data_IF_475787379243
#
_entry.id   IF_475787379243
#
_cell.length_a   1.000
_cell.length_b   1.000
_cell.length_c   1.000
_cell.angle_alpha   90.00
_cell.angle_beta   90.00
_cell.angle_gamma   90.00
#
_symmetry.space_group_name_H-M   'P 1'
#
loop_
_entity.id
_entity.type
_entity.pdbx_description
1 polymer ?
#
# COMPACT_ATOMS: atom_id res chain seq x y z
N UNK A 1 -3.21 -10.03 -17.68
CA UNK A 1 -3.69 -9.47 -16.37
C UNK A 1 -5.20 -9.24 -16.42
N UNK A 2 -5.74 -9.06 -15.57
CA UNK A 2 -7.04 -8.82 -15.32
C UNK A 2 -7.30 -7.67 -14.55
N UNK A 3 -8.27 -6.53 -15.24
CA UNK A 3 -8.54 -5.25 -13.98
C UNK A 3 -10.01 -5.41 -13.27
N UNK A 4 -10.36 -6.14 -12.29
CA UNK A 4 -11.68 -5.93 -11.66
C UNK A 4 -11.70 -4.10 -11.20
N UNK A 5 -12.97 -3.55 -11.85
CA UNK A 5 -13.28 -2.46 -11.48
C UNK A 5 -14.48 -2.85 -10.60
N UNK A 6 -14.86 -2.33 -9.15
CA UNK A 6 -16.15 -2.58 -8.20
C UNK A 6 -16.24 -1.02 -7.84
N UNK A 7 -17.92 -0.68 -9.23
CA UNK A 7 -18.43 0.56 -9.02
C UNK A 7 -19.84 0.12 -8.00
N UNK A 8 -20.39 1.12 -7.56
CA UNK A 8 -21.71 1.60 -7.16
C UNK A 8 -21.46 2.60 -6.37
N UNK A 9 -22.68 3.33 -5.82
CA UNK A 9 -22.93 4.83 -5.40
C UNK A 9 -22.46 4.92 -4.19
N UNK A 10 -22.23 6.09 -3.64
CA UNK A 10 -21.61 6.48 -2.12
C UNK A 10 -22.75 5.19 -1.04
N UNK A 11 -22.00 4.98 -0.32
CA UNK A 11 -22.39 4.19 0.89
C UNK A 11 -22.82 2.65 0.63
N UNK A 12 -22.84 1.90 -0.65
CA UNK A 12 -22.96 1.16 -1.54
C UNK A 12 -22.11 -0.34 -0.66
N UNK A 13 -21.14 -0.30 -0.13
CA UNK A 13 -20.13 -0.79 0.11
C UNK A 13 -18.98 -1.23 -0.07
N UNK A 14 -18.69 -0.70 -0.96
CA UNK A 14 -17.55 -1.26 -1.78
C UNK A 14 -16.17 -1.00 -1.14
N UNK A 15 -15.79 0.13 -0.14
CA UNK A 15 -14.64 -0.04 0.30
C UNK A 15 -14.96 -1.56 1.50
N UNK A 16 -16.04 -1.47 2.20
CA UNK A 16 -16.23 -2.87 3.35
C UNK A 16 -15.96 -4.30 2.74
N UNK A 17 -16.40 -4.13 1.50
CA UNK A 17 -16.55 -5.13 0.50
C UNK A 17 -14.91 -5.53 0.56
N UNK A 18 -13.88 -4.44 -0.34
CA UNK A 18 -12.44 -4.73 -0.18
C UNK A 18 -11.66 -5.07 1.10
N UNK A 19 -12.37 -4.08 2.26
CA UNK A 19 -11.63 -4.66 3.85
C UNK A 19 -11.95 -5.66 3.78
N UNK A 20 -13.11 -6.35 3.77
CA UNK A 20 -13.48 -8.03 4.06
C UNK A 20 -12.60 -8.72 3.59
N UNK A 21 -12.31 -8.77 2.09
CA UNK A 21 -11.72 -9.70 1.21
C UNK A 21 -10.20 -9.60 1.97
N UNK A 22 -9.41 -8.59 2.08
CA UNK A 22 -8.30 -8.12 2.55
C UNK A 22 -8.11 -8.48 4.13
N UNK A 23 -9.37 -9.59 4.95
CA UNK A 23 -9.11 -9.52 6.02
C UNK A 23 -8.84 -8.34 7.40
N UNK A 24 -9.34 -7.07 6.59
CA UNK A 24 -9.36 -5.76 7.47
C UNK A 24 -11.03 -5.51 7.54
N UNK A 25 -11.67 -6.25 8.14
CA UNK A 25 -13.10 -5.82 8.35
C UNK A 25 -13.13 -4.89 9.87
N UNK A 26 -14.14 -3.80 9.48
CA UNK A 26 -13.86 -2.90 10.27
C UNK A 26 -15.12 -3.47 11.60
N UNK A 27 -15.12 -2.66 12.76
CA UNK A 27 -15.78 -2.59 13.82
C UNK A 27 -17.11 -2.87 13.65
N UNK A 28 -17.76 -4.03 13.50
CA UNK A 28 -19.37 -3.83 13.49
C UNK A 28 -19.81 -5.00 12.03
N UNK A 29 -18.55 -4.94 11.50
CA UNK A 29 -19.18 -5.98 10.02
C UNK A 29 -18.91 -7.34 10.51
N UNK A 30 -19.93 -8.43 10.26
CA UNK A 30 -19.72 -9.86 10.95
C UNK A 30 -19.70 -10.47 9.39
N UNK A 31 -18.74 -11.50 9.13
CA UNK A 31 -18.34 -11.92 8.04
C UNK A 31 -19.27 -13.65 8.10
N UNK A 32 -19.64 -14.03 7.69
CA UNK A 32 -20.15 -15.59 7.92
C UNK A 32 -19.51 -16.63 8.36
N UNK A 33 -19.40 -17.32 9.24
CA UNK A 33 -18.97 -18.31 9.25
C UNK A 33 -18.55 -19.61 8.09
N UNK A 34 -19.38 -19.44 7.24
CA UNK A 34 -19.77 -19.84 6.04
C UNK A 34 -19.05 -19.25 4.49
N UNK A 35 -18.25 -18.33 5.15
CA UNK A 35 -17.93 -17.64 3.75
C UNK A 35 -15.60 -18.00 3.47
N UNK A 36 -16.01 -18.41 2.57
CA UNK A 36 -14.37 -18.88 2.27
C UNK A 36 -14.08 -17.62 1.86
N UNK A 37 -12.59 -17.50 1.41
CA UNK A 37 -11.74 -16.52 1.24
C UNK A 37 -10.92 -17.36 -0.01
N UNK A 38 -10.73 -17.64 -1.08
CA UNK A 38 -9.72 -18.22 -1.61
C UNK A 38 -8.30 -17.12 -2.74
N UNK A 39 -7.44 -17.70 -2.41
CA UNK A 39 -6.07 -17.25 -3.59
C UNK A 39 -5.83 -18.51 -4.69
N UNK A 40 -6.21 -18.24 -5.87
CA UNK A 40 -5.34 -19.56 -6.65
C UNK A 40 -6.33 -20.16 -6.59
N UNK A 41 -7.42 -20.52 -6.16
CA UNK A 41 -8.41 -22.20 -5.80
C UNK A 41 -8.30 -22.71 -4.56
N UNK A 42 -7.15 -22.39 -3.33
CA UNK A 42 -7.12 -22.43 -1.81
C UNK A 42 -7.65 -21.72 -1.25
N UNK A 43 -8.58 -22.14 -0.05
CA UNK A 43 -8.84 -21.47 1.16
C UNK A 43 -7.33 -20.28 1.74
N UNK A 44 -7.55 -19.40 2.15
CA UNK A 44 -6.42 -18.61 2.36
C UNK A 44 -6.90 -17.98 4.19
N UNK A 45 -5.29 -18.14 5.11
CA UNK A 45 -5.57 -16.78 5.84
C UNK A 45 -5.25 -15.67 5.84
N UNK A 46 -5.56 -14.91 6.82
CA UNK A 46 -5.56 -13.41 6.73
C UNK A 46 -4.01 -13.06 6.59
N UNK A 47 -2.71 -14.07 7.18
CA UNK A 47 -1.47 -14.24 7.08
C UNK A 47 -1.22 -14.60 5.79
N UNK A 48 -1.37 -15.17 4.89
CA UNK A 48 -0.77 -15.74 3.77
C UNK A 48 -1.43 -14.56 2.76
N UNK A 49 -3.05 -14.12 3.10
CA UNK A 49 -3.30 -13.05 2.49
C UNK A 49 -2.42 -11.58 2.21
N UNK A 50 -2.09 -11.07 3.03
CA UNK A 50 -1.17 -10.13 3.61
C UNK A 50 0.92 -10.44 2.65
N UNK A 51 0.90 -11.73 2.71
CA UNK A 51 2.00 -12.16 2.56
C UNK A 51 2.10 -12.28 0.72
N UNK A 52 1.12 -12.42 0.24
CA UNK A 52 0.84 -12.30 -1.37
C UNK A 52 0.08 -11.57 -1.68
N UNK A 53 -0.59 -10.71 -1.52
CA UNK A 53 -1.51 -9.43 -1.79
C UNK A 53 -0.85 -8.21 -1.05
N UNK A 54 -0.85 -7.18 -2.11
CA UNK A 54 -0.68 -5.52 -1.14
C UNK A 54 -2.20 -4.82 -1.51
N UNK A 55 -2.21 -4.36 -0.52
CA UNK A 55 -3.82 -3.46 -0.13
C UNK A 55 -3.25 -1.71 0.07
N UNK A 56 -3.69 -1.04 -0.54
CA UNK A 56 -3.30 0.11 -0.74
C UNK A 56 -4.68 1.37 -0.06
N UNK A 57 -4.61 1.64 0.93
CA UNK A 57 -5.17 2.30 1.95
C UNK A 57 -6.01 3.55 0.85
N UNK A 58 -7.46 4.02 1.28
CA UNK A 58 -7.97 5.52 0.89
C UNK A 58 -6.87 6.61 1.46
N UNK A 59 -6.39 6.56 2.83
CA UNK A 59 -5.79 7.18 3.43
C UNK A 59 -4.48 6.77 3.90
N UNK A 60 -3.19 7.39 3.36
CA UNK A 60 -2.75 7.20 3.37
C UNK A 60 -1.69 7.65 4.51
N UNK A 61 -0.86 6.98 5.34
CA UNK A 61 -0.40 7.75 6.86
C UNK A 61 1.49 7.84 6.58
N UNK A 62 1.48 8.42 6.37
CA UNK A 62 2.76 9.22 6.26
C UNK A 62 3.80 10.02 7.11
N UNK A 63 4.76 9.87 7.48
CA UNK A 63 5.43 10.85 8.54
C UNK A 63 6.02 11.56 7.17
N UNK A 64 5.37 13.06 7.48
CA UNK A 64 5.95 13.99 7.03
C UNK A 64 6.94 14.99 7.02
N UNK A 65 7.44 14.58 7.93
CA UNK A 65 9.00 15.65 7.77
C UNK A 65 10.03 14.42 7.18
N UNK A 66 9.51 12.95 6.32
CA UNK A 66 10.63 12.38 5.55
C UNK A 66 9.99 13.06 4.38
N UNK A 67 11.29 12.69 3.88
CA UNK A 67 11.27 12.55 1.63
C UNK A 67 10.28 11.35 1.70
N UNK A 68 10.06 11.41 0.00
CA UNK A 68 9.94 10.28 -0.45
C UNK A 68 10.84 9.29 -0.19
N UNK A 69 11.71 9.50 -0.66
CA UNK A 69 13.16 8.22 -0.86
C UNK A 69 13.74 8.01 0.68
N UNK A 70 13.27 8.87 1.58
CA UNK A 70 13.76 8.22 2.72
C UNK A 70 12.83 7.14 3.12
N UNK A 71 11.81 7.20 3.04
CA UNK A 71 10.15 6.77 3.47
C UNK A 71 10.28 5.19 3.08
N UNK A 72 10.92 5.21 1.02
CA UNK A 72 11.19 3.82 0.54
C UNK A 72 12.04 3.12 1.04
N UNK A 73 13.34 3.74 1.56
CA UNK A 73 14.38 3.14 2.30
C UNK A 73 14.12 2.54 3.17
N UNK A 74 13.41 3.31 4.17
CA UNK A 74 12.67 2.73 5.18
C UNK A 74 11.53 1.40 5.06
N UNK A 75 11.03 1.53 4.08
CA UNK A 75 9.53 0.70 4.19
C UNK A 75 10.80 -1.13 3.80
N UNK A 76 11.59 -0.47 2.70
CA UNK A 76 12.63 -1.74 2.09
C UNK A 76 13.58 -2.21 3.30
N UNK A 77 14.15 -1.83 3.88
CA UNK A 77 14.64 -2.08 5.16
C UNK A 77 14.00 -2.93 6.13
N UNK A 78 13.03 -2.60 6.43
CA UNK A 78 12.03 -3.25 7.42
C UNK A 78 11.43 -4.57 6.72
N UNK A 79 10.62 -4.16 5.65
CA UNK A 79 9.75 -5.33 4.50
C UNK A 79 10.36 -6.36 3.99
N UNK A 80 11.91 -6.13 3.74
CA UNK A 80 12.39 -6.93 2.75
C UNK A 80 13.48 -7.97 3.86
N UNK A 81 13.84 -9.02 3.18
CA UNK A 81 14.44 -10.12 3.95
C UNK A 81 15.69 -9.57 4.01
N UNK A 82 16.19 -10.20 5.94
CA UNK A 82 17.60 -10.02 6.21
C UNK A 82 18.67 -10.17 5.44
N UNK A 83 18.29 -11.41 4.25
CA UNK A 83 19.39 -11.81 3.35
C UNK A 83 19.76 -11.11 2.39
N UNK A 84 18.56 -9.52 2.09
CA UNK A 84 19.56 -9.39 1.00
C UNK A 84 20.37 -7.73 1.63
N UNK A 85 21.81 -7.60 1.23
CA UNK A 85 22.31 -6.71 1.70
C UNK A 85 21.41 -5.15 1.31
N UNK A 86 22.04 -4.15 1.93
CA UNK A 86 21.79 -2.61 1.94
C UNK A 86 21.39 -1.98 0.82
N UNK A 87 23.28 -2.69 -0.04
CA UNK A 87 23.21 -1.99 -1.53
C UNK A 87 22.09 -2.97 -2.30
N UNK A 88 21.44 -4.20 -2.13
CA UNK A 88 20.38 -4.65 -2.89
C UNK A 88 19.33 -3.57 -2.57
N UNK A 89 18.95 -3.39 -1.16
CA UNK A 89 17.90 -3.20 -0.98
C UNK A 89 17.56 -1.65 -1.52
N UNK A 90 18.34 -0.59 -1.79
CA UNK A 90 18.64 0.48 -1.81
C UNK A 90 18.56 0.70 -3.88
N UNK A 91 19.17 -0.67 -4.50
CA UNK A 91 19.04 -0.74 -5.67
C UNK A 91 17.62 -0.74 -6.31
N UNK A 92 16.85 -1.96 -5.22
CA UNK A 92 15.14 -2.21 -5.28
C UNK A 92 14.10 -0.66 -5.30
N UNK A 93 15.19 0.11 -3.93
CA UNK A 93 13.87 1.45 -3.84
C UNK A 93 14.59 2.39 -5.42
N UNK A 94 15.84 2.54 -6.14
CA UNK A 94 15.74 3.26 -7.37
C UNK A 94 15.07 2.70 -8.12
N UNK A 95 14.42 1.33 -8.56
CA UNK A 95 14.26 1.08 -9.64
C UNK A 95 12.58 1.25 -9.27
N UNK A 96 12.23 1.25 -7.99
CA UNK A 96 10.48 1.87 -7.70
C UNK A 96 10.43 3.16 -7.75
N UNK A 97 11.27 3.63 -7.75
CA UNK A 97 11.57 5.33 -7.87
C UNK A 97 11.27 5.34 -9.25
N UNK A 98 11.61 4.64 -10.63
CA UNK A 98 11.92 5.04 -11.92
C UNK A 98 10.78 4.35 -12.48
N UNK A 99 10.19 3.22 -11.68
CA UNK A 99 8.51 2.86 -12.16
C UNK A 99 7.30 3.52 -11.83
N UNK A 100 7.66 4.16 -10.62
CA UNK A 100 6.74 5.09 -10.72
C UNK A 100 6.62 6.20 -11.05
N UNK A 101 8.24 6.88 -11.41
CA UNK A 101 8.04 8.44 -12.12
C UNK A 101 7.84 8.89 -10.64
N UNK A 102 8.90 8.52 -9.68
CA UNK A 102 8.93 10.09 -8.47
C UNK A 102 10.01 9.99 -8.57
N UNK A 103 11.16 10.29 -9.26
CA UNK A 103 12.61 10.73 -9.54
C UNK A 103 12.64 12.12 -9.47
N UNK A 104 11.68 13.22 -9.70
CA UNK A 104 11.55 14.06 -9.73
C UNK A 104 11.52 14.86 -8.42
N UNK A 105 10.73 13.89 -7.30
CA UNK A 105 9.97 14.32 -6.00
C UNK A 105 10.89 13.54 -5.24
N UNK A 106 11.49 12.45 -5.22
CA UNK A 106 12.03 11.90 -4.36
C UNK A 106 12.82 12.36 -3.23
N UNK A 107 13.64 13.37 -3.56
CA UNK A 107 13.88 14.12 -2.58
C UNK A 107 13.42 15.78 -2.06
N UNK A 108 11.93 15.12 -1.74
CA UNK A 108 10.75 16.54 -1.46
C UNK A 108 10.22 15.59 -0.42
N UNK A 109 10.11 16.49 0.83
CA UNK A 109 9.29 15.82 2.18
C UNK A 109 7.97 16.10 1.80
N UNK A 110 7.10 14.47 2.26
CA UNK A 110 6.14 14.38 1.92
C UNK A 110 4.72 15.16 2.33
N UNK A 111 5.22 16.02 3.65
CA UNK A 111 4.09 17.07 4.13
C UNK A 111 3.44 16.43 4.77
N UNK A 112 2.73 17.14 5.74
CA UNK A 112 1.56 17.13 6.54
C UNK A 112 0.12 18.13 5.69
N UNK A 113 -0.67 17.45 5.19
CA UNK A 113 -1.68 17.91 4.70
C UNK A 113 -2.21 19.18 5.82
N UNK A 114 -2.97 19.92 5.15
CA UNK A 114 -2.64 21.33 5.64
C UNK A 114 -2.31 21.95 6.50
N UNK A 115 -0.56 21.66 6.79
CA UNK A 115 -0.08 22.28 7.94
C UNK A 115 1.54 22.68 6.96
N UNK A 116 1.79 21.21 6.37
CA UNK A 116 3.54 21.47 5.52
C UNK A 116 3.19 21.19 4.03
N UNK A 117 3.45 22.07 3.23
CA UNK A 117 3.58 21.82 1.99
C UNK A 117 4.52 20.47 1.95
N UNK A 118 4.43 19.61 0.69
CA UNK A 118 4.93 18.70 0.45
C UNK A 118 5.11 18.05 -0.67
N UNK A 119 4.60 16.60 -1.20
CA UNK A 119 4.37 16.05 -2.38
C UNK A 119 2.74 16.18 -2.87
N UNK A 120 2.50 16.55 -4.09
CA UNK A 120 1.63 16.77 -4.48
C UNK A 120 0.49 15.93 -4.14
N UNK A 121 -0.68 15.32 -4.13
CA UNK A 121 -1.85 14.47 -4.48
C UNK A 121 -1.48 13.30 -4.97
N UNK A 122 -1.16 13.73 -5.82
CA UNK A 122 -0.89 12.37 -7.34
C UNK A 122 0.78 11.83 -6.91
N UNK A 123 1.67 12.45 -6.90
CA UNK A 123 2.86 11.90 -5.94
C UNK A 123 2.92 11.43 -4.78
N UNK A 124 1.59 11.67 -3.77
CA UNK A 124 1.23 11.13 -2.85
C UNK A 124 0.79 9.65 -2.94
N UNK A 125 -0.02 9.79 -3.92
CA UNK A 125 -0.77 8.40 -4.17
C UNK A 125 0.00 7.38 -5.15
N UNK A 126 1.04 7.72 -5.79
CA UNK A 126 2.68 7.08 -6.26
C UNK A 126 3.06 6.25 -5.44
N UNK A 127 3.87 7.22 -4.20
CA UNK A 127 4.22 6.81 -3.19
C UNK A 127 3.59 5.68 -2.73
N UNK A 128 2.46 5.93 -2.53
CA UNK A 128 1.53 4.79 -1.44
C UNK A 128 1.42 3.83 -2.51
N UNK A 129 1.32 3.92 -3.20
CA UNK A 129 1.74 2.50 -4.65
C UNK A 129 2.95 1.93 -3.88
N UNK A 130 4.00 2.66 -4.27
CA UNK A 130 5.72 2.09 -3.77
C UNK A 130 5.64 1.77 -2.63
N UNK A 131 5.22 2.26 -1.29
CA UNK A 131 5.52 1.51 -0.71
C UNK A 131 5.25 0.21 -0.21
N UNK A 132 3.96 -0.13 -1.05
CA UNK A 132 3.70 -1.62 -0.78
C UNK A 132 3.90 -2.65 -1.73
#
# INVERSE_FOLDING_TARGET
GELLAVMGSSGAGKTTLLNALAFRSARGVQISPSSVRMLNGQPVTAKEMQARCAYVQQFDLFIGSLTAREHLIFQATVRMPRTMTQKQKIQRVDQVIQDLSLGKCQNTIIGVPGRVKGLSGGERKRLAFASE
#
